data_IF_542425272011
#
_entry.id   IF_542425272011
#
_cell.length_a   1.000
_cell.length_b   1.000
_cell.length_c   1.000
_cell.angle_alpha   90.00
_cell.angle_beta   90.00
_cell.angle_gamma   90.00
#
_symmetry.space_group_name_H-M   'P 1'
#
loop_
_entity.id
_entity.type
_entity.pdbx_description
1 polymer ?
#
# COMPACT_ATOMS: atom_id res chain seq x y z
N UNK A 1 -31.02 -50.07 -29.23
CA UNK A 1 -30.99 -49.60 -30.55
C UNK A 1 -32.14 -48.71 -30.25
N UNK A 2 -31.54 -46.97 -29.84
CA UNK A 2 -32.09 -46.09 -30.22
C UNK A 2 -31.46 -44.55 -29.96
N UNK A 3 -30.41 -44.39 -30.85
CA UNK A 3 -29.65 -42.96 -31.02
C UNK A 3 -30.41 -41.80 -31.20
N UNK A 4 -29.50 -40.75 -30.77
CA UNK A 4 -29.96 -39.18 -31.39
C UNK A 4 -30.43 -38.02 -30.22
N UNK A 5 -29.68 -37.34 -30.44
CA UNK A 5 -29.50 -35.96 -30.35
C UNK A 5 -30.32 -35.12 -29.52
N UNK A 6 -29.38 -34.80 -28.65
CA UNK A 6 -29.67 -33.23 -27.73
C UNK A 6 -29.81 -32.24 -28.55
N UNK A 7 -30.41 -31.33 -28.10
CA UNK A 7 -30.17 -29.89 -29.10
C UNK A 7 -29.11 -29.08 -29.07
N UNK A 8 -28.28 -28.59 -30.51
CA UNK A 8 -27.26 -27.89 -30.69
C UNK A 8 -27.44 -26.87 -30.31
N UNK A 9 -26.87 -26.38 -29.65
CA UNK A 9 -26.42 -24.46 -29.38
C UNK A 9 -25.93 -24.24 -30.48
N UNK A 10 -26.72 -22.91 -31.44
CA UNK A 10 -25.74 -22.76 -32.18
C UNK A 10 -24.35 -22.08 -32.19
N UNK A 11 -23.28 -22.27 -32.58
CA UNK A 11 -22.26 -21.25 -32.27
C UNK A 11 -22.60 -19.84 -32.96
N UNK A 12 -22.92 -19.09 -31.52
CA UNK A 12 -22.51 -17.62 -32.12
C UNK A 12 -21.16 -17.17 -32.98
N UNK A 13 -22.40 -17.21 -34.29
CA UNK A 13 -21.28 -16.15 -35.40
C UNK A 13 -20.73 -15.23 -34.69
N UNK A 14 -19.25 -14.89 -34.98
CA UNK A 14 -18.60 -13.94 -34.46
C UNK A 14 -18.30 -13.13 -35.96
N UNK A 15 -19.99 -12.21 -36.08
CA UNK A 15 -19.45 -11.31 -37.27
C UNK A 15 -18.49 -10.54 -37.21
N UNK A 16 -17.45 -10.46 -38.16
CA UNK A 16 -16.42 -8.95 -37.69
C UNK A 16 -17.12 -7.72 -38.47
N UNK A 17 -16.86 -6.67 -37.17
CA UNK A 17 -17.10 -5.33 -37.89
C UNK A 17 -17.41 -4.96 -38.79
N UNK A 18 -18.56 -4.41 -39.57
CA UNK A 18 -18.68 -3.76 -41.08
C UNK A 18 -16.94 -2.43 -40.92
N UNK A 19 -16.38 -2.35 -42.44
CA UNK A 19 -15.93 -0.86 -42.36
C UNK A 19 -16.53 0.33 -41.73
N UNK A 20 -18.07 0.68 -41.70
CA UNK A 20 -18.90 1.72 -41.11
C UNK A 20 -18.64 1.50 -39.66
N UNK A 21 -18.92 0.58 -39.04
CA UNK A 21 -18.61 0.32 -37.62
C UNK A 21 -17.63 0.24 -36.94
N UNK A 22 -15.82 -0.05 -37.50
CA UNK A 22 -15.05 0.27 -37.35
C UNK A 22 -14.80 1.62 -37.16
N UNK A 23 -15.25 2.43 -38.74
CA UNK A 23 -15.27 3.96 -38.28
C UNK A 23 -15.72 4.72 -37.45
N UNK A 24 -16.94 4.15 -36.93
CA UNK A 24 -17.74 4.79 -36.16
C UNK A 24 -17.12 4.34 -34.75
N UNK A 25 -16.34 3.14 -34.32
CA UNK A 25 -15.40 3.18 -32.85
C UNK A 25 -13.82 3.47 -32.93
N UNK A 26 -13.60 3.79 -34.20
CA UNK A 26 -12.27 4.97 -34.20
C UNK A 26 -12.76 6.15 -33.52
N UNK A 27 -13.94 6.75 -34.48
CA UNK A 27 -14.40 8.07 -34.26
C UNK A 27 -14.68 8.37 -32.54
N UNK A 28 -15.31 7.15 -32.18
CA UNK A 28 -15.76 7.21 -30.73
C UNK A 28 -14.92 7.44 -29.69
N UNK A 29 -13.64 6.52 -30.75
CA UNK A 29 -12.29 6.38 -29.80
C UNK A 29 -11.50 7.47 -29.50
N UNK A 30 -11.29 7.81 -30.69
CA UNK A 30 -10.51 9.37 -30.79
C UNK A 30 -11.20 10.55 -29.73
N UNK A 31 -12.55 10.93 -30.18
CA UNK A 31 -12.94 11.44 -29.19
C UNK A 31 -13.27 11.38 -27.73
N UNK A 32 -13.37 10.22 -27.49
CA UNK A 32 -12.40 9.54 -25.72
C UNK A 32 -11.37 9.90 -25.68
N UNK A 33 -10.61 10.05 -26.43
CA UNK A 33 -9.06 10.29 -25.73
C UNK A 33 -8.63 11.62 -25.68
N UNK A 34 -9.12 12.31 -27.00
CA UNK A 34 -9.30 13.69 -26.81
C UNK A 34 -9.88 14.41 -25.19
N UNK A 35 -10.91 13.85 -25.27
CA UNK A 35 -11.68 14.59 -23.78
C UNK A 35 -10.67 13.61 -22.53
N UNK A 36 -10.22 12.57 -22.49
CA UNK A 36 -9.08 12.59 -21.68
C UNK A 36 -7.88 13.31 -21.67
N UNK A 37 -6.99 13.90 -22.51
CA UNK A 37 -6.18 14.68 -22.55
C UNK A 37 -6.57 16.08 -21.97
N UNK A 38 -7.81 16.83 -22.28
CA UNK A 38 -8.15 17.51 -22.26
C UNK A 38 -8.35 17.69 -20.62
N UNK A 39 -9.19 16.63 -19.79
CA UNK A 39 -9.40 16.76 -18.18
C UNK A 39 -7.73 16.46 -17.46
N UNK A 40 -7.11 15.65 -18.15
CA UNK A 40 -5.60 15.13 -17.45
C UNK A 40 -4.65 16.75 -17.77
N UNK A 41 -4.95 17.71 -18.89
CA UNK A 41 -4.18 19.04 -18.98
C UNK A 41 -4.88 20.06 -17.85
N UNK A 42 -6.49 19.25 -17.61
CA UNK A 42 -6.95 20.16 -16.68
C UNK A 42 -6.75 19.95 -15.07
N UNK A 43 -6.14 18.60 -14.49
CA UNK A 43 -6.04 18.44 -13.78
C UNK A 43 -4.75 18.88 -13.35
N UNK A 44 -3.56 18.81 -14.84
CA UNK A 44 -1.96 19.38 -14.41
C UNK A 44 -2.11 20.72 -13.42
N UNK A 45 -3.20 21.19 -14.50
CA UNK A 45 -2.77 23.17 -13.81
C UNK A 45 -3.59 23.39 -12.44
N UNK A 46 -4.31 22.38 -11.77
CA UNK A 46 -5.02 22.58 -10.91
C UNK A 46 -4.11 22.57 -9.30
N UNK A 47 -3.60 23.37 -9.28
CA UNK A 47 -3.44 23.60 -7.34
C UNK A 47 -3.88 22.70 -6.47
N UNK A 48 -3.15 22.09 -5.54
CA UNK A 48 -3.95 21.17 -4.52
C UNK A 48 -4.37 22.01 -3.30
N UNK A 49 -5.48 22.78 -2.94
CA UNK A 49 -6.25 23.76 -2.02
C UNK A 49 -7.07 22.56 -1.57
N UNK A 50 -7.52 23.12 -0.35
CA UNK A 50 -9.10 22.92 0.41
C UNK A 50 -10.31 22.91 -0.59
N UNK A 51 -10.07 24.26 -1.22
CA UNK A 51 -11.02 24.42 -2.43
C UNK A 51 -11.49 23.85 -3.62
N UNK A 52 -10.03 22.90 -3.83
CA UNK A 52 -9.92 22.55 -5.47
C UNK A 52 -10.57 20.90 -5.24
N UNK A 53 -9.85 20.78 -3.99
CA UNK A 53 -10.20 19.28 -3.41
C UNK A 53 -11.35 17.91 -4.20
N UNK A 54 -12.38 18.92 -3.74
CA UNK A 54 -13.74 17.83 -4.60
C UNK A 54 -13.45 18.20 -6.22
N UNK A 55 -13.07 18.82 -7.20
CA UNK A 55 -12.65 18.76 -8.73
C UNK A 55 -11.45 17.85 -8.69
N UNK A 56 -10.63 17.88 -7.95
CA UNK A 56 -9.38 17.34 -7.72
C UNK A 56 -9.81 15.50 -8.30
N UNK A 57 -10.67 15.49 -7.00
CA UNK A 57 -10.91 14.24 -6.94
C UNK A 57 -12.11 13.85 -7.89
N UNK A 58 -13.05 14.72 -8.37
CA UNK A 58 -14.09 14.08 -9.89
C UNK A 58 -13.01 14.02 -10.90
N UNK A 59 -11.96 15.30 -10.90
CA UNK A 59 -10.79 14.87 -12.53
C UNK A 59 -10.33 13.40 -12.36
N UNK A 60 -9.68 13.03 -11.14
CA UNK A 60 -9.19 11.83 -10.88
C UNK A 60 -9.93 10.75 -11.09
N UNK A 61 -11.11 10.46 -10.59
CA UNK A 61 -12.60 9.69 -11.25
C UNK A 61 -12.53 9.88 -13.03
N UNK A 62 -12.92 10.65 -13.01
CA UNK A 62 -13.20 10.67 -14.73
C UNK A 62 -11.59 10.50 -15.86
N UNK A 63 -10.55 10.18 -14.99
CA UNK A 63 -9.61 9.73 -15.95
C UNK A 63 -9.01 8.75 -15.36
N UNK A 64 -9.60 8.06 -14.69
CA UNK A 64 -9.25 6.65 -13.79
C UNK A 64 -8.85 5.40 -14.74
N UNK A 65 -9.38 5.20 -15.72
CA UNK A 65 -9.33 4.09 -16.85
C UNK A 65 -8.35 4.20 -17.45
N UNK A 66 -7.98 5.41 -17.82
CA UNK A 66 -6.12 6.09 -18.98
C UNK A 66 -5.58 6.22 -18.06
N UNK A 67 -5.40 6.58 -17.01
CA UNK A 67 -4.59 6.21 -15.77
C UNK A 67 -4.20 5.26 -15.58
N UNK A 68 -5.05 4.68 -15.25
CA UNK A 68 -4.41 2.99 -14.66
C UNK A 68 -4.06 2.28 -16.36
N UNK A 69 -4.45 2.42 -17.35
CA UNK A 69 -4.11 2.08 -18.74
C UNK A 69 -2.42 2.59 -18.62
N UNK A 70 -2.17 3.66 -18.77
CA UNK A 70 -0.35 4.04 -18.27
C UNK A 70 -0.10 3.81 -17.38
N UNK A 71 -0.22 3.68 -16.34
CA UNK A 71 0.62 3.39 -15.38
C UNK A 71 1.22 1.45 -15.20
N UNK A 72 -0.13 1.22 -15.80
CA UNK A 72 0.58 -0.46 -16.06
C UNK A 72 1.17 -0.46 -17.63
N UNK A 73 1.36 0.53 -18.69
CA UNK A 73 1.84 0.08 -19.53
C UNK A 73 3.51 -0.59 -19.41
N UNK A 74 3.79 -1.70 -20.53
CA UNK A 74 5.14 -2.21 -20.69
C UNK A 74 5.88 -0.82 -21.04
N UNK A 75 7.34 -0.85 -20.41
CA UNK A 75 7.79 -1.08 -19.11
C UNK A 75 6.86 -0.68 -18.12
N UNK A 76 6.73 -0.92 -16.85
CA UNK A 76 5.76 -0.92 -15.88
C UNK A 76 6.26 0.77 -15.11
N UNK A 77 5.91 1.33 -14.92
CA UNK A 77 6.39 3.14 -15.09
C UNK A 77 6.71 2.62 -12.85
N UNK A 78 7.76 3.78 -12.87
CA UNK A 78 8.12 3.34 -11.06
C UNK A 78 7.41 4.53 -10.55
N UNK A 79 7.23 4.43 -9.03
CA UNK A 79 6.36 5.58 -8.77
C UNK A 79 6.73 6.64 -8.72
N UNK A 80 8.28 6.86 -8.82
CA UNK A 80 8.38 8.39 -9.04
C UNK A 80 7.70 8.76 -10.04
N UNK A 81 7.62 8.10 -11.41
CA UNK A 81 7.51 8.26 -12.49
C UNK A 81 6.33 8.90 -12.69
N UNK A 82 5.11 7.35 -11.79
CA UNK A 82 3.72 8.17 -11.69
C UNK A 82 3.71 9.33 -10.82
N UNK A 83 3.91 9.34 -9.51
CA UNK A 83 4.08 10.92 -8.86
C UNK A 83 4.22 12.06 -9.49
N UNK A 84 5.46 12.46 -10.27
CA UNK A 84 5.75 13.46 -11.01
C UNK A 84 4.39 13.45 -12.35
N UNK A 85 4.01 12.67 -12.98
CA UNK A 85 2.88 12.91 -13.90
C UNK A 85 1.24 12.86 -13.07
N UNK A 86 1.33 12.75 -12.16
CA UNK A 86 -0.11 12.73 -11.09
C UNK A 86 0.52 12.75 -10.20
N UNK A 87 0.47 14.59 -10.22
CA UNK A 87 0.98 15.31 -8.65
C UNK A 87 0.26 14.76 -7.56
N UNK A 88 -0.78 14.94 -7.58
CA UNK A 88 -2.12 15.13 -7.19
C UNK A 88 -2.38 13.66 -6.17
N UNK A 89 -1.45 12.09 -6.44
CA UNK A 89 -1.52 11.46 -5.37
C UNK A 89 -0.87 11.83 -4.45
N UNK A 90 0.42 12.69 -4.35
CA UNK A 90 0.97 13.43 -2.56
C UNK A 90 -0.04 14.33 -2.38
N UNK A 91 -1.27 14.69 -2.74
CA UNK A 91 -2.21 15.53 -1.80
C UNK A 91 -3.19 15.45 -0.87
N UNK A 92 -3.24 15.97 -0.18
CA UNK A 92 -4.76 15.79 1.19
C UNK A 92 -4.49 14.77 1.83
N UNK A 93 -3.24 14.65 2.26
CA UNK A 93 -2.69 13.64 3.51
C UNK A 93 -2.99 12.18 2.66
N UNK A 94 -2.81 11.82 1.61
CA UNK A 94 -3.55 10.57 1.05
C UNK A 94 -4.28 10.23 0.98
N UNK A 95 -5.60 11.10 0.66
CA UNK A 95 -6.60 10.59 0.29
C UNK A 95 -6.94 10.34 -1.10
N UNK A 96 -6.08 10.69 -2.19
CA UNK A 96 -6.42 10.75 -3.65
C UNK A 96 -5.90 9.37 -3.57
N UNK A 97 -4.81 8.79 -2.50
CA UNK A 97 -4.40 7.23 -2.83
C UNK A 97 -5.41 6.06 -2.33
N UNK A 98 -6.09 7.03 -1.17
CA UNK A 98 -7.58 6.14 -0.65
C UNK A 98 -8.56 5.54 -1.70
N UNK A 99 -8.83 6.81 -2.60
CA UNK A 99 -9.70 7.25 -3.53
C UNK A 99 -9.41 5.95 -4.35
N UNK A 100 -8.28 6.14 -4.82
CA UNK A 100 -7.99 5.05 -5.92
C UNK A 100 -7.94 3.50 -5.77
N UNK A 101 -7.46 3.73 -4.48
CA UNK A 101 -7.33 2.03 -3.73
C UNK A 101 -8.80 1.59 -3.75
N UNK A 102 -9.40 2.69 -3.72
CA UNK A 102 -11.02 2.07 -3.72
C UNK A 102 -11.65 1.68 -5.08
N UNK A 103 -11.37 2.39 -6.15
CA UNK A 103 -11.63 2.58 -7.41
C UNK A 103 -11.20 1.11 -7.97
N UNK A 104 -9.87 0.49 -7.05
CA UNK A 104 -9.17 -0.50 -7.80
C UNK A 104 -10.10 -2.03 -7.32
N UNK A 105 -10.09 -1.57 -5.53
CA UNK A 105 -10.87 -2.58 -4.98
C UNK A 105 -12.56 -2.42 -4.56
N UNK A 106 -13.52 -2.18 -5.44
CA UNK A 106 -14.77 -1.88 -4.86
C UNK A 106 -15.46 -2.51 -3.84
N UNK A 107 -14.72 -3.91 -3.71
CA UNK A 107 -15.22 -4.65 -2.85
C UNK A 107 -14.22 -4.88 -1.19
N UNK A 108 -13.42 -3.93 -1.35
CA UNK A 108 -12.79 -4.14 -0.32
C UNK A 108 -13.44 -3.34 1.07
N UNK A 109 -13.17 -4.09 2.13
CA UNK A 109 -13.63 -3.87 3.27
C UNK A 109 -13.45 -2.41 3.74
N UNK A 110 -13.85 -1.92 4.60
CA UNK A 110 -13.31 -0.71 5.11
C UNK A 110 -12.63 -1.45 7.09
N UNK A 111 -11.52 -1.08 6.89
CA UNK A 111 -10.73 -1.30 7.49
C UNK A 111 -10.08 -0.70 8.59
N UNK A 112 -10.38 -0.58 9.86
CA UNK A 112 -9.70 0.57 10.68
C UNK A 112 -9.20 -0.22 11.82
N UNK A 113 -7.52 -0.08 11.62
CA UNK A 113 -6.55 -1.00 12.37
C UNK A 113 -6.48 -0.31 13.88
N UNK A 114 -7.30 0.68 14.26
CA UNK A 114 -7.62 0.82 15.72
C UNK A 114 -8.66 -0.26 16.14
N UNK A 115 -9.31 -0.77 15.46
CA UNK A 115 -10.62 -1.76 15.98
C UNK A 115 -9.86 -3.28 15.89
N UNK A 116 -8.63 -2.75 15.82
CA UNK A 116 -8.14 -4.20 15.77
C UNK A 116 -7.01 -4.54 17.25
N UNK A 117 -6.61 -3.75 17.55
CA UNK A 117 -5.33 -3.00 17.98
C UNK A 117 -4.94 -3.78 19.99
N UNK A 118 -6.26 -3.36 20.29
CA UNK A 118 -6.67 -4.59 21.71
C UNK A 118 -6.28 -5.91 22.11
N UNK A 119 -7.27 -5.91 20.87
CA UNK A 119 -7.73 -7.63 20.56
C UNK A 119 -5.97 -8.75 20.22
N UNK A 120 -5.03 -7.81 19.63
CA UNK A 120 -4.05 -8.08 19.13
C UNK A 120 -3.06 -8.02 19.85
N UNK A 121 -3.10 -6.94 21.25
CA UNK A 121 -2.06 -7.01 22.79
C UNK A 121 -2.46 -8.00 23.35
N UNK A 122 -3.83 -8.25 23.13
CA UNK A 122 -4.52 -9.11 24.51
C UNK A 122 -4.25 -10.61 23.75
N UNK A 123 -4.05 -10.89 22.07
CA UNK A 123 -3.89 -12.13 21.50
C UNK A 123 -2.20 -12.73 22.55
N UNK A 124 -1.04 -11.68 22.05
CA UNK A 124 0.49 -11.09 22.43
C UNK A 124 0.41 -11.74 23.80
N UNK A 125 -0.24 -10.71 24.60
CA UNK A 125 0.02 -11.09 25.58
C UNK A 125 -0.47 -12.52 26.70
N UNK A 126 -1.32 -13.57 26.03
CA UNK A 126 -2.00 -14.39 26.32
C UNK A 126 -1.19 -15.92 25.83
N UNK A 127 -0.68 -15.39 24.20
CA UNK A 127 -0.13 -16.45 23.87
C UNK A 127 1.35 -16.36 23.33
N UNK A 128 2.09 -15.12 23.65
CA UNK A 128 3.65 -14.83 23.16
C UNK A 128 3.78 -13.77 24.37
N UNK A 129 3.58 -13.91 25.40
CA UNK A 129 4.29 -12.46 26.77
C UNK A 129 5.51 -11.82 26.49
N UNK A 130 6.63 -12.68 25.83
CA UNK A 130 7.71 -12.07 26.03
C UNK A 130 7.64 -10.67 24.87
N UNK A 131 7.39 -11.36 23.80
CA UNK A 131 7.26 -10.61 22.97
C UNK A 131 6.06 -9.46 23.29
N UNK A 132 5.09 -8.96 23.47
CA UNK A 132 4.25 -8.58 24.39
C UNK A 132 5.18 -7.61 25.43
N UNK A 133 5.88 -8.08 26.12
CA UNK A 133 6.33 -7.17 27.38
C UNK A 133 7.71 -6.68 26.48
N UNK A 134 8.53 -7.28 25.37
CA UNK A 134 9.53 -6.44 24.47
C UNK A 134 8.53 -5.11 23.66
N UNK A 135 7.76 -5.27 22.96
CA UNK A 135 6.90 -4.23 22.26
C UNK A 135 6.74 -2.79 23.26
N UNK A 136 6.98 -3.27 24.85
CA UNK A 136 6.49 -2.09 25.74
C UNK A 136 7.14 -0.54 25.60
N UNK A 137 7.75 -0.65 24.92
CA UNK A 137 8.91 0.61 24.65
C UNK A 137 8.25 1.35 23.29
N UNK A 138 7.62 0.78 23.02
CA UNK A 138 6.92 1.60 21.91
C UNK A 138 5.63 2.56 22.71
N UNK A 139 5.32 3.59 22.21
CA UNK A 139 4.67 4.13 23.51
C UNK A 139 3.11 4.20 23.14
N UNK A 140 2.80 4.08 21.06
CA UNK A 140 1.76 4.19 20.47
C UNK A 140 1.51 2.34 20.58
N UNK A 141 -0.14 2.25 21.31
CA UNK A 141 -0.43 0.79 21.04
C UNK A 141 -0.48 0.64 19.38
N UNK A 142 -1.03 1.00 18.52
CA UNK A 142 -0.81 0.76 17.34
C UNK A 142 0.38 0.15 17.07
N UNK A 143 1.42 1.24 17.33
CA UNK A 143 2.71 0.87 16.58
C UNK A 143 3.27 -0.40 17.34
N UNK A 144 2.63 -0.80 18.73
CA UNK A 144 2.69 -2.05 19.49
C UNK A 144 2.21 -3.28 18.70
N UNK A 145 0.79 -3.28 17.88
CA UNK A 145 -0.13 -3.75 17.34
C UNK A 145 0.14 -4.70 16.04
N UNK A 146 1.01 -3.41 15.21
CA UNK A 146 2.04 -3.27 13.87
C UNK A 146 3.26 -4.71 13.88
N UNK A 147 4.27 -4.14 15.27
CA UNK A 147 5.09 -4.94 15.58
C UNK A 147 4.81 -6.24 15.76
N UNK A 148 3.69 -6.04 17.11
CA UNK A 148 3.54 -7.93 16.79
C UNK A 148 2.85 -8.75 16.33
N UNK A 149 1.86 -8.09 15.16
CA UNK A 149 1.32 -8.50 13.86
C UNK A 149 2.97 -9.48 12.99
N UNK A 150 3.90 -8.59 12.96
CA UNK A 150 4.89 -8.85 12.41
C UNK A 150 5.59 -10.14 13.41
N UNK A 151 5.97 -9.93 14.55
CA UNK A 151 6.59 -11.10 15.42
C UNK A 151 6.08 -12.10 15.37
N UNK A 152 4.49 -12.13 15.49
CA UNK A 152 3.98 -13.31 15.70
C UNK A 152 3.99 -14.08 14.60
N UNK A 153 3.86 -13.18 13.45
CA UNK A 153 3.60 -14.20 12.13
C UNK A 153 5.39 -15.09 11.69
N UNK A 154 5.06 -15.95 11.18
CA UNK A 154 6.54 -16.54 10.94
C UNK A 154 7.24 -15.72 9.50
N UNK A 155 8.74 -15.31 9.81
CA UNK A 155 9.05 -14.28 8.47
C UNK A 155 9.45 -15.28 7.61
N UNK A 156 9.58 -14.95 6.42
CA UNK A 156 10.07 -15.47 4.86
C UNK A 156 12.27 -15.64 5.33
N UNK A 157 12.87 -16.46 4.85
CA UNK A 157 14.00 -16.33 4.96
C UNK A 157 14.49 -15.72 4.05
N UNK A 158 15.05 -14.46 4.56
CA UNK A 158 16.01 -13.14 3.70
C UNK A 158 17.30 -13.64 3.23
N UNK A 159 17.58 -14.36 1.67
CA UNK A 159 18.51 -14.79 1.18
C UNK A 159 19.52 -13.38 1.08
N UNK A 160 20.00 -12.67 2.03
CA UNK A 160 20.96 -11.43 1.89
C UNK A 160 22.51 -12.13 1.52
N UNK A 161 22.40 -11.61 -0.40
CA UNK A 161 23.45 -11.70 -0.75
C UNK A 161 24.32 -11.17 -0.22
N UNK A 162 25.88 -11.78 -0.34
CA UNK A 162 26.79 -11.07 0.08
C UNK A 162 27.68 -10.26 -0.61
N UNK A 163 26.88 -8.94 -1.13
CA UNK A 163 27.54 -7.98 -1.20
C UNK A 163 28.38 -6.75 -0.14
N UNK A 164 29.24 -7.19 0.62
CA UNK A 164 30.46 -6.11 1.44
C UNK A 164 30.75 -5.12 0.94
N UNK A 165 30.25 -4.17 0.69
CA UNK A 165 31.14 -2.78 0.65
C UNK A 165 29.87 -1.72 0.97
N UNK A 166 29.53 -1.98 3.03
CA UNK A 166 29.27 -0.46 3.40
C UNK A 166 30.82 -0.31 4.33
N UNK A 167 31.50 0.70 4.08
CA UNK A 167 32.44 1.80 4.71
C UNK A 167 32.01 1.90 6.04
N UNK A 168 32.77 1.15 7.38
CA UNK A 168 32.76 1.42 8.25
C UNK A 168 32.83 1.94 9.33
N UNK A 169 31.46 2.68 9.14
CA UNK A 169 30.18 3.57 10.11
C UNK A 169 29.46 2.85 10.69
N UNK A 170 29.22 1.31 10.55
CA UNK A 170 27.87 0.45 10.97
C UNK A 170 27.85 0.24 12.35
N UNK A 171 28.73 0.67 13.57
CA UNK A 171 28.72 -0.03 14.69
C UNK A 171 27.47 0.73 15.61
N UNK A 172 27.27 1.66 15.54
CA UNK A 172 26.16 1.96 15.99
C UNK A 172 24.97 2.44 15.41
N UNK A 173 24.49 2.50 14.11
CA UNK A 173 23.31 2.30 13.62
C UNK A 173 22.70 0.77 13.30
N UNK A 174 23.59 -0.20 13.29
CA UNK A 174 23.06 -1.81 13.45
C UNK A 174 22.25 -1.90 15.09
N UNK A 175 22.88 -1.43 15.77
CA UNK A 175 22.06 -1.44 17.08
C UNK A 175 20.72 -1.18 17.30
N UNK A 176 21.14 0.21 16.85
CA UNK A 176 19.45 1.02 17.04
C UNK A 176 18.14 0.44 16.30
N UNK A 177 18.73 -0.42 14.75
CA UNK A 177 17.68 -1.09 13.72
C UNK A 177 17.05 -2.30 14.28
N UNK A 178 17.44 -2.93 15.39
CA UNK A 178 16.79 -3.83 16.22
C UNK A 178 16.10 -3.62 17.27
N UNK A 179 15.82 -2.84 17.62
CA UNK A 179 15.00 -2.72 18.62
C UNK A 179 13.69 -1.31 18.66
N UNK A 180 13.26 -1.59 17.07
CA UNK A 180 12.38 -0.81 17.08
C UNK A 180 11.17 -1.48 15.99
N UNK A 181 9.99 -0.74 16.15
CA UNK A 181 9.42 -1.39 15.00
C UNK A 181 9.90 -1.87 13.78
N UNK A 182 9.33 -2.93 13.10
CA UNK A 182 10.44 -3.45 11.87
C UNK A 182 10.50 -1.97 10.92
N UNK A 183 11.57 -2.14 10.60
CA UNK A 183 12.42 -0.92 9.54
C UNK A 183 11.76 -0.78 8.35
N UNK A 184 11.13 -2.00 7.85
CA UNK A 184 10.45 -2.13 6.87
C UNK A 184 8.99 -1.14 6.64
N UNK A 185 8.23 -1.37 7.78
CA UNK A 185 7.38 -0.65 8.36
C UNK A 185 7.18 1.12 8.62
N UNK A 186 8.34 1.03 9.74
CA UNK A 186 8.56 2.59 9.87
C UNK A 186 9.96 2.76 10.19
N UNK A 187 10.52 4.03 10.04
CA UNK A 187 11.95 4.66 10.55
C UNK A 187 11.08 6.03 11.23
N UNK A 188 12.19 5.76 12.75
CA UNK A 188 12.15 7.44 13.52
C UNK A 188 13.30 7.85 13.15
N UNK A 189 13.44 8.96 12.80
CA UNK A 189 14.39 9.66 12.87
C UNK A 189 14.08 11.36 13.55
N UNK A 190 15.22 11.72 13.72
CA UNK A 190 15.06 12.98 14.54
C UNK A 190 14.08 14.19 13.53
N UNK A 191 12.94 15.20 14.67
CA UNK A 191 12.21 15.76 14.42
C UNK A 191 12.63 16.95 13.12
N UNK A 192 13.88 17.46 13.29
CA UNK A 192 14.67 18.32 12.45
C UNK A 192 15.04 18.06 11.16
N UNK A 193 15.12 16.61 10.78
CA UNK A 193 15.67 16.32 10.21
C UNK A 193 15.38 16.70 8.26
N UNK A 194 15.69 17.08 7.61
CA UNK A 194 15.59 17.62 6.10
C UNK A 194 15.68 16.22 5.15
N UNK A 195 14.21 16.25 5.36
CA UNK A 195 14.26 15.09 4.60
C UNK A 195 14.26 14.86 3.34
N UNK A 196 14.79 15.97 2.25
CA UNK A 196 14.86 15.87 1.12
C UNK A 196 16.81 15.53 0.92
N UNK A 197 17.68 16.21 2.01
CA UNK A 197 18.92 15.64 2.42
C UNK A 197 18.90 14.22 2.71
N UNK A 198 17.79 13.56 3.31
CA UNK A 198 18.15 12.26 4.20
C UNK A 198 17.97 11.04 3.40
N UNK A 199 19.06 10.78 3.21
CA UNK A 199 19.48 8.79 2.82
C UNK A 199 18.55 8.11 3.46
N UNK A 200 17.61 7.99 3.09
CA UNK A 200 16.35 6.51 3.84
C UNK A 200 17.35 5.42 3.16
N UNK A 201 17.36 4.44 4.67
CA UNK A 201 17.37 3.19 3.96
C UNK A 201 16.06 2.50 3.72
N UNK A 202 16.33 2.89 2.32
CA UNK A 202 15.02 2.09 1.26
C UNK A 202 15.43 0.81 1.03
N UNK A 203 14.66 0.10 1.70
CA UNK A 203 14.71 -1.73 1.23
C UNK A 203 14.40 -1.98 -0.01
N UNK A 204 15.39 -2.71 -0.35
CA UNK A 204 14.76 -3.66 -2.04
C UNK A 204 13.85 -4.25 -1.86
N UNK A 205 13.18 -4.31 -3.16
CA UNK A 205 12.24 -5.21 -3.06
C UNK A 205 13.04 -6.28 -4.50
N UNK A 206 11.96 -7.30 -4.47
CA UNK A 206 12.33 -8.30 -5.18
C UNK A 206 11.51 -7.36 -6.78
N UNK A 207 12.18 -7.91 -7.94
CA UNK A 207 11.48 -7.22 -9.23
C UNK A 207 10.14 -8.11 -9.38
N UNK A 208 9.26 -7.77 -10.28
CA UNK A 208 7.74 -8.76 -10.69
C UNK A 208 8.17 -9.64 -11.41
N UNK A 209 7.93 -10.94 -11.11
CA UNK A 209 7.82 -12.37 -11.81
C UNK A 209 7.35 -12.01 -13.24
N UNK A 210 6.91 -10.65 -13.55
CA UNK A 210 6.16 -10.74 -15.12
C UNK A 210 7.25 -9.35 -15.95
N UNK A 211 7.90 -8.82 -14.65
CA UNK A 211 8.73 -7.55 -15.77
C UNK A 211 10.01 -7.97 -16.00
N UNK A 212 10.13 -7.26 -17.79
CA UNK A 212 11.33 -7.49 -18.23
C UNK A 212 12.18 -6.41 -17.66
N UNK A 213 11.73 -5.72 -16.43
CA UNK A 213 12.79 -5.26 -16.09
C UNK A 213 13.43 -5.66 -14.50
N UNK A 214 14.56 -5.51 -14.82
CA UNK A 214 15.85 -5.76 -13.62
C UNK A 214 15.73 -5.03 -12.63
N UNK A 215 15.40 -3.81 -12.49
CA UNK A 215 15.22 -2.70 -11.63
C UNK A 215 15.00 -3.37 -10.40
N UNK A 216 15.32 -3.15 -8.96
CA UNK A 216 15.29 -3.10 -7.91
C UNK A 216 14.11 -1.75 -7.44
N UNK A 217 12.99 -2.32 -7.64
CA UNK A 217 12.03 -1.18 -6.56
C UNK A 217 11.98 -0.87 -5.37
N UNK A 218 12.10 0.27 -4.87
CA UNK A 218 12.31 0.71 -3.62
C UNK A 218 10.84 0.51 -2.89
N UNK A 219 11.39 -0.20 -1.23
CA UNK A 219 9.44 -0.59 -0.87
C UNK A 219 9.36 1.07 -0.39
N UNK A 220 7.85 0.91 -0.30
CA UNK A 220 7.23 2.41 0.62
C UNK A 220 8.25 2.21 1.95
N UNK A 221 8.10 3.06 2.61
CA UNK A 221 8.43 2.90 3.97
C UNK A 221 7.78 4.43 4.81
N UNK A 222 7.23 4.37 5.82
CA UNK A 222 6.64 5.40 6.82
C UNK A 222 7.92 6.26 7.28
N UNK A 223 7.62 7.31 7.56
CA UNK A 223 8.72 8.00 8.44
C UNK A 223 8.08 8.89 9.53
N UNK A 224 8.72 8.72 10.51
CA UNK A 224 7.86 9.57 11.78
C UNK A 224 9.28 10.44 12.43
N UNK A 225 8.94 11.73 12.02
CA UNK A 225 9.83 12.51 12.30
C UNK A 225 9.45 13.09 13.96
N UNK A 226 10.06 12.86 14.79
CA UNK A 226 10.21 12.66 16.44
C UNK A 226 11.57 12.09 17.29
N UNK A 227 11.76 13.18 18.06
CA UNK A 227 12.43 13.22 19.38
C UNK A 227 12.10 12.88 20.59
N UNK A 228 11.46 12.72 20.86
CA UNK A 228 10.59 12.54 21.94
C UNK A 228 9.43 11.06 22.13
N UNK A 229 9.55 10.20 21.05
CA UNK A 229 8.76 9.47 20.92
C UNK A 229 7.11 9.32 20.83
N UNK A 230 6.73 10.63 21.23
CA UNK A 230 5.21 10.73 22.08
C UNK A 230 4.68 11.79 20.80
N UNK A 231 5.54 12.74 19.40
CA UNK A 231 5.18 13.30 18.85
C UNK A 231 5.74 13.64 18.11
N UNK A 232 5.10 13.86 16.66
CA UNK A 232 5.77 13.90 15.19
C UNK A 232 5.44 14.12 13.92
N UNK A 233 5.54 14.82 13.12
CA UNK A 233 4.62 14.69 11.70
C UNK A 233 5.56 13.15 11.16
N UNK A 234 4.26 12.60 10.22
CA UNK A 234 4.16 11.55 9.66
C UNK A 234 4.58 11.82 7.99
N UNK A 235 5.33 10.86 7.29
CA UNK A 235 5.65 10.61 5.82
C UNK A 235 5.41 9.47 5.54
N UNK A 236 5.27 9.29 4.22
CA UNK A 236 5.16 8.46 3.35
C UNK A 236 6.49 8.47 2.71
N UNK A 237 7.62 7.55 2.67
CA UNK A 237 8.52 7.53 1.45
C UNK A 237 8.60 6.52 0.84
N UNK A 238 7.97 6.95 -0.48
CA UNK A 238 8.02 6.20 -2.27
C UNK A 238 8.60 6.38 -3.31
N UNK A 239 10.20 6.29 -3.30
CA UNK A 239 11.00 5.98 -4.59
C UNK A 239 11.58 7.53 -4.52
N UNK A 240 11.57 7.81 -3.05
CA UNK A 240 12.33 9.19 -3.03
C UNK A 240 11.33 10.57 -2.82
N UNK A 241 9.87 10.21 -3.07
CA UNK A 241 9.10 11.16 -3.07
C UNK A 241 8.16 11.04 -1.42
N UNK A 242 8.29 11.92 -0.86
CA UNK A 242 7.43 12.29 0.36
C UNK A 242 6.40 13.04 0.42
N UNK A 243 5.07 12.09 1.23
CA UNK A 243 3.43 12.02 1.44
C UNK A 243 3.35 12.41 2.41
N UNK A 244 3.15 13.27 2.49
CA UNK A 244 3.06 14.05 4.45
C UNK A 244 1.65 13.34 4.59
N UNK A 245 1.45 12.68 5.83
CA UNK A 245 0.28 12.10 6.16
C UNK A 245 -0.15 13.27 7.12
N UNK A 246 -1.29 14.29 7.03
CA UNK A 246 -2.24 14.85 7.93
C UNK A 246 -2.59 13.75 8.72
N UNK A 247 -2.35 14.51 10.13
CA UNK A 247 -3.14 13.85 11.18
C UNK A 247 -3.40 14.75 12.44
N UNK A 248 -4.17 14.52 12.97
CA UNK A 248 -4.41 15.13 14.51
C UNK A 248 -3.61 15.28 14.94
N UNK A 249 -2.83 16.29 15.70
CA UNK A 249 -1.97 15.89 16.73
C UNK A 249 -2.45 15.34 18.31
N UNK A 250 -3.88 15.21 18.50
CA UNK A 250 -4.55 14.68 19.98
C UNK A 250 -4.80 12.81 18.93
N UNK A 251 -4.60 12.44 18.36
CA UNK A 251 -5.00 11.64 17.94
C UNK A 251 -4.09 10.52 17.43
N UNK A 252 -3.93 9.14 17.52
CA UNK A 252 -2.64 8.03 17.03
C UNK A 252 -2.82 8.51 15.49
N UNK A 253 -1.78 8.67 15.09
CA UNK A 253 -2.01 9.20 13.51
C UNK A 253 -1.11 7.81 12.78
N UNK A 254 -1.22 6.67 13.49
CA UNK A 254 -0.24 5.69 12.72
C UNK A 254 -1.15 4.80 12.37
N UNK A 255 -2.86 4.52 12.53
CA UNK A 255 -3.80 3.85 11.64
C UNK A 255 -4.08 4.38 10.58
N UNK A 256 -4.01 5.84 10.51
CA UNK A 256 -4.05 6.61 8.75
C UNK A 256 -2.95 6.31 8.53
N UNK A 257 -2.07 6.49 8.96
CA UNK A 257 -0.67 6.27 8.01
C UNK A 257 -0.92 5.05 7.57
N UNK A 258 -0.55 3.92 8.57
CA UNK A 258 -0.67 2.66 8.07
C UNK A 258 -1.47 1.85 6.89
N UNK A 259 -2.87 2.78 7.10
CA UNK A 259 -3.69 1.97 6.09
C UNK A 259 -3.56 3.05 4.44
N UNK A 260 -2.88 4.03 4.31
CA UNK A 260 -2.61 4.88 3.27
C UNK A 260 -1.33 3.95 2.79
N UNK A 261 -0.02 3.77 3.68
CA UNK A 261 1.30 3.04 3.40
C UNK A 261 0.43 1.60 2.61
N UNK A 262 0.28 1.00 3.63
CA UNK A 262 -0.73 -0.08 2.85
C UNK A 262 -1.53 -0.14 1.25
N UNK A 263 -2.27 0.98 1.39
CA UNK A 263 -2.82 1.21 -0.28
C UNK A 263 -2.00 1.79 -1.09
N UNK A 264 -0.86 1.96 -0.77
CA UNK A 264 0.55 2.43 -1.74
C UNK A 264 1.02 1.34 -2.51
N UNK A 265 1.20 0.19 -2.04
CA UNK A 265 1.55 -0.87 -3.04
C UNK A 265 0.30 -1.25 -4.02
N UNK A 266 -0.75 -0.78 -3.49
CA UNK A 266 -1.62 -1.73 -4.64
C UNK A 266 -1.70 -0.72 -6.17
N UNK A 267 -2.30 0.73 -4.81
CA UNK A 267 -2.01 1.58 -6.08
C UNK A 267 -0.95 1.89 -6.98
N UNK A 268 0.41 2.06 -6.50
CA UNK A 268 1.58 1.92 -7.52
C UNK A 268 2.13 0.72 -7.74
N UNK A 269 1.30 -0.30 -8.12
CA UNK A 269 1.94 -1.76 -7.99
C UNK A 269 3.11 -1.85 -7.61
N UNK A 270 3.97 -2.09 -5.99
CA UNK A 270 5.26 -2.33 -5.74
C UNK A 270 4.67 -3.52 -4.88
N UNK A 271 5.93 -4.30 -5.15
CA UNK A 271 6.06 -5.04 -4.23
C UNK A 271 6.44 -5.29 -2.69
N UNK A 272 5.67 -5.94 -2.31
CA UNK A 272 6.30 -5.78 -0.33
C UNK A 272 7.88 -6.12 -0.49
N UNK A 273 8.56 -5.83 0.85
CA UNK A 273 10.02 -6.44 1.21
C UNK A 273 9.57 -7.55 1.80
N UNK A 274 9.99 -8.94 1.44
CA UNK A 274 10.11 -10.22 1.76
C UNK A 274 9.59 -10.41 3.00
N UNK A 275 9.82 -9.71 4.16
CA UNK A 275 10.17 -9.54 6.01
C UNK A 275 8.61 -9.38 5.98
N UNK A 276 8.02 -8.19 5.17
CA UNK A 276 6.72 -7.71 5.43
C UNK A 276 5.61 -8.81 4.75
N UNK A 277 5.69 -10.13 4.12
CA UNK A 277 5.25 -10.56 3.40
C UNK A 277 3.62 -11.52 3.89
N UNK A 278 4.09 -12.04 5.31
CA UNK A 278 3.14 -12.45 5.79
C UNK A 278 2.69 -11.68 6.72
N UNK A 279 2.30 -10.07 7.03
CA UNK A 279 2.14 -9.41 8.03
C UNK A 279 0.95 -8.84 6.86
N UNK A 280 1.49 -8.51 5.53
CA UNK A 280 0.52 -8.31 4.47
C UNK A 280 -0.43 -9.01 4.40
N UNK A 281 0.04 -10.40 3.79
CA UNK A 281 -1.12 -11.35 3.96
C UNK A 281 -2.04 -11.26 4.86
N UNK A 282 -2.01 -10.78 6.10
CA UNK A 282 -2.40 -10.46 6.97
C UNK A 282 -3.62 -9.31 6.69
N UNK A 283 -3.27 -8.06 6.54
CA UNK A 283 -3.49 -7.35 6.15
C UNK A 283 -4.68 -7.18 4.66
N UNK A 284 -4.15 -7.92 3.42
CA UNK A 284 -5.27 -8.08 2.92
C UNK A 284 -6.71 -9.03 3.44
N UNK A 285 -6.00 -10.15 3.73
CA UNK A 285 -6.99 -10.45 4.20
C UNK A 285 -7.78 -9.98 5.26
N UNK A 286 -7.53 -8.98 6.18
CA UNK A 286 -8.75 -8.23 6.59
C UNK A 286 -9.53 -7.17 6.14
N UNK A 287 -8.82 -7.02 4.95
CA UNK A 287 -9.21 -5.78 4.27
C UNK A 287 -10.27 -6.29 3.22
N UNK A 288 -10.15 -7.80 2.89
CA UNK A 288 -10.89 -8.38 2.34
C UNK A 288 -10.12 -8.92 0.25
N UNK A 289 -8.93 -8.32 0.23
CA UNK A 289 -8.25 -8.57 -1.09
C UNK A 289 -8.05 -10.26 -1.06
N UNK A 290 -7.33 -10.74 -0.02
CA UNK A 290 -6.98 -12.21 -0.04
C UNK A 290 -8.08 -12.88 0.33
N UNK A 291 -9.19 -13.87 -0.14
CA UNK A 291 -9.72 -14.88 0.29
C UNK A 291 -9.32 -16.45 0.88
N UNK A 292 -7.95 -16.65 0.66
CA UNK A 292 -6.89 -17.58 0.72
C UNK A 292 -5.83 -17.25 1.59
N UNK A 293 -6.14 -17.12 3.07
CA UNK A 293 -4.49 -16.28 3.99
C UNK A 293 -3.74 -17.29 4.54
N UNK A 294 -2.53 -17.47 4.59
CA UNK A 294 -1.65 -18.93 5.17
C UNK A 294 -2.28 -18.80 6.40
N UNK A 295 -2.00 -20.55 6.48
CA UNK A 295 -2.56 -21.09 7.79
C UNK A 295 -1.88 -20.07 9.09
N UNK A 296 -1.37 -19.69 8.89
CA UNK A 296 -0.37 -18.74 10.65
C UNK A 296 -1.43 -17.71 10.51
N UNK A 297 -1.87 -17.13 9.21
CA UNK A 297 -2.31 -15.75 9.52
C UNK A 297 -3.94 -16.09 9.66
N UNK A 298 -4.47 -16.96 9.20
CA UNK A 298 -5.92 -17.59 9.40
C UNK A 298 -6.04 -17.75 11.19
N UNK A 299 -5.00 -18.84 11.43
CA UNK A 299 -4.82 -18.67 12.95
C UNK A 299 -5.41 -17.89 13.73
N UNK A 300 -4.23 -16.88 13.76
CA UNK A 300 -4.10 -15.16 13.85
C UNK A 300 -5.62 -14.80 14.19
N UNK A 301 -6.08 -14.23 13.02
CA UNK A 301 -7.30 -13.33 12.53
C UNK A 301 -8.19 -14.25 13.39
N UNK A 302 -8.13 -16.02 13.67
CA UNK A 302 -9.25 -16.39 14.21
C UNK A 302 -9.45 -16.37 16.03
N UNK A 303 -8.00 -15.97 16.38
CA UNK A 303 -7.88 -16.22 17.92
C UNK A 303 -7.86 -14.23 17.90
N UNK A 304 -7.83 -13.26 17.36
CA UNK A 304 -8.43 -11.79 17.54
C UNK A 304 -9.83 -12.15 17.05
N UNK A 305 -10.74 -12.43 16.59
CA UNK A 305 -12.02 -12.52 16.21
C UNK A 305 -12.57 -13.18 17.89
N UNK A 306 -11.90 -14.19 17.85
CA UNK A 306 -12.63 -14.59 19.30
C UNK A 306 -12.69 -13.35 20.25
N UNK A 307 -11.04 -12.95 20.74
CA UNK A 307 -11.22 -11.97 21.50
C UNK A 307 -12.03 -10.87 21.30
N UNK A 308 -12.35 -10.16 20.26
CA UNK A 308 -12.96 -9.12 20.46
C UNK A 308 -14.63 -9.46 20.68
N UNK A 309 -15.30 -11.40 20.40
CA UNK A 309 -16.21 -11.34 20.52
C UNK A 309 -16.45 -11.66 22.57
N UNK A 310 -15.15 -11.82 22.81
CA UNK A 310 -15.34 -11.98 24.41
C UNK A 310 -15.51 -10.78 25.40
N UNK A 311 -15.00 -9.76 24.54
CA UNK A 311 -14.95 -8.83 25.23
C UNK A 311 -16.12 -7.53 24.88
N UNK A 312 -16.85 -8.26 24.13
CA UNK A 312 -18.37 -7.61 23.62
C UNK A 312 -19.14 -8.06 25.02
N UNK A 313 -19.10 -8.82 25.13
CA UNK A 313 -20.28 -9.89 26.58
C UNK A 313 -19.60 -9.20 27.67
#
# INVERSE_FOLDING_TARGET
MTDLKGPVIPRQLLTHPTPVEKKILHLKKAKSHENYESMVKKLDKMEATSGSKNAISQLMKCTYSERRKWMDQPPANTSARILEKFIHFSSYGGLMISEEFQRLYPNSIAFDLSDIVSAVLQHSKNSRQKLYEESGCLQYDTLRALQLIYDVLPTVPVKMSKDRSLTNDETNNKVWLAKKPCAAIVQIIPANTDLQGYKNVLLPTEPPPKSKSKQPTLAPVMIWLSDDHLFGEIYLNIDGHYIHVEADPLIDPFPKAFDIFFKLYFVFNVHYHPQLKNSFNFFEYVYGLNAKPIPSVRALVGSIRQIQVESKN
#
